data_IF_622597514315
#
_entry.id   IF_622597514315
#
_cell.length_a   1.000
_cell.length_b   1.000
_cell.length_c   1.000
_cell.angle_alpha   90.00
_cell.angle_beta   90.00
_cell.angle_gamma   90.00
#
_symmetry.space_group_name_H-M   'P 1'
#
loop_
_entity.id
_entity.type
_entity.pdbx_description
1 polymer ?
#
# COMPACT_ATOMS: atom_id res chain seq x y z
N UNK A 1 15.86 18.53 11.08
CA UNK A 1 14.45 17.56 11.60
C UNK A 1 14.39 16.70 12.48
N UNK A 2 13.57 16.90 13.51
CA UNK A 2 13.63 15.88 14.77
C UNK A 2 12.78 14.76 14.48
N UNK A 3 12.90 13.70 14.84
CA UNK A 3 12.19 12.26 14.95
C UNK A 3 10.69 12.44 16.07
N UNK A 4 9.74 12.50 15.59
CA UNK A 4 8.28 12.70 16.67
C UNK A 4 8.20 10.94 15.66
N UNK A 5 7.27 10.66 17.34
CA UNK A 5 6.14 8.97 17.61
C UNK A 5 5.25 8.86 18.25
N UNK A 6 4.56 8.54 17.81
CA UNK A 6 3.17 8.78 18.45
C UNK A 6 2.76 7.47 18.67
N UNK A 7 2.64 6.79 19.71
CA UNK A 7 2.47 5.26 20.55
C UNK A 7 1.27 5.02 20.43
N UNK A 8 0.19 5.70 20.38
CA UNK A 8 -1.10 5.29 20.09
C UNK A 8 -1.51 4.73 19.21
N UNK A 9 -1.00 4.85 18.24
CA UNK A 9 -1.00 4.60 16.73
C UNK A 9 0.03 3.54 16.32
N UNK A 10 0.59 3.39 17.24
CA UNK A 10 1.85 2.28 16.87
C UNK A 10 1.18 0.54 17.25
N UNK A 11 1.32 -0.07 15.98
CA UNK A 11 0.99 -1.57 16.78
C UNK A 11 1.81 -2.70 16.87
N UNK A 12 3.12 -2.25 17.13
CA UNK A 12 4.45 -3.21 17.27
C UNK A 12 4.93 -3.80 16.11
N UNK A 13 3.95 -3.54 15.25
CA UNK A 13 4.30 -4.60 14.13
C UNK A 13 6.01 -4.56 13.77
N UNK A 14 6.75 -4.33 14.10
CA UNK A 14 8.39 -4.70 13.56
C UNK A 14 8.69 -3.75 12.89
N UNK A 15 7.92 -3.51 11.44
CA UNK A 15 8.85 -3.30 9.95
C UNK A 15 9.70 -1.75 10.40
N UNK A 16 9.83 -0.62 11.17
CA UNK A 16 10.33 -0.03 11.28
C UNK A 16 11.88 -0.66 11.93
N UNK A 17 11.35 -1.52 12.78
CA UNK A 17 12.71 -2.49 13.03
C UNK A 17 14.11 -3.26 12.28
N UNK A 18 12.87 -3.45 11.54
CA UNK A 18 13.43 -4.56 9.91
C UNK A 18 14.64 -3.18 9.04
N UNK A 19 13.63 -2.45 9.08
CA UNK A 19 14.58 -1.05 8.07
C UNK A 19 15.33 -0.40 8.78
N UNK A 20 15.58 -0.02 9.87
CA UNK A 20 16.41 0.74 10.91
C UNK A 20 18.01 0.93 10.68
N UNK A 21 18.95 1.13 9.99
CA UNK A 21 20.27 1.13 9.54
C UNK A 21 21.21 0.96 11.00
N UNK A 22 20.57 1.66 11.85
CA UNK A 22 21.45 1.97 12.98
C UNK A 22 21.19 0.86 14.22
N UNK A 23 19.63 0.17 14.08
CA UNK A 23 19.35 -1.29 14.75
C UNK A 23 18.75 -0.23 16.34
N UNK A 24 18.15 1.05 16.00
CA UNK A 24 18.00 1.76 17.31
C UNK A 24 16.66 1.77 18.03
N UNK A 25 16.08 0.49 17.66
CA UNK A 25 14.46 0.62 17.53
C UNK A 25 13.91 -1.29 17.98
N UNK A 26 13.32 -1.55 19.30
CA UNK A 26 13.10 -3.03 19.75
C UNK A 26 11.38 -2.58 20.25
N UNK A 27 10.96 -4.06 19.93
CA UNK A 27 9.41 -3.82 20.65
C UNK A 27 9.66 -3.63 22.30
N UNK A 28 9.04 -2.99 22.90
CA UNK A 28 8.54 -3.12 24.20
C UNK A 28 8.57 -4.25 24.49
N UNK A 29 9.23 -4.52 26.20
CA UNK A 29 8.89 -5.78 26.99
C UNK A 29 7.58 -6.11 27.65
N UNK A 30 7.13 -4.95 27.82
CA UNK A 30 6.12 -5.01 28.45
C UNK A 30 4.96 -4.39 27.50
N UNK A 31 3.72 -5.06 27.12
CA UNK A 31 2.60 -4.43 26.85
C UNK A 31 1.89 -3.05 27.67
N UNK A 32 1.25 -2.37 26.68
CA UNK A 32 0.44 -1.35 27.63
C UNK A 32 -1.32 -1.44 27.27
N UNK A 33 -2.25 -0.58 27.62
CA UNK A 33 -3.47 -1.13 26.90
C UNK A 33 -3.63 -1.03 25.52
N UNK A 34 -2.83 -0.37 24.70
CA UNK A 34 -2.96 -0.99 23.10
C UNK A 34 -2.07 -2.15 22.62
N UNK A 35 -1.54 -2.43 23.80
CA UNK A 35 -0.19 -3.59 23.17
C UNK A 35 0.89 -3.19 23.22
N UNK A 36 2.03 -4.05 22.34
CA UNK A 36 3.06 -4.19 22.42
C UNK A 36 3.48 -3.30 21.18
N UNK A 37 4.40 -2.42 21.85
CA UNK A 37 4.82 -0.96 21.04
C UNK A 37 6.05 -0.85 20.32
N UNK A 38 7.10 -0.46 19.55
CA UNK A 38 8.04 -0.15 19.36
C UNK A 38 8.78 1.44 20.61
N UNK A 39 9.80 1.06 20.60
CA UNK A 39 10.62 1.36 22.19
C UNK A 39 12.26 1.98 20.80
N UNK A 40 12.70 3.16 21.43
CA UNK A 40 13.81 3.73 21.08
C UNK A 40 15.29 3.53 21.73
N UNK A 41 16.14 2.66 21.80
CA UNK A 41 17.27 2.22 22.31
C UNK A 41 18.36 3.39 22.39
N UNK A 42 18.69 3.87 21.72
CA UNK A 42 19.44 5.20 21.56
C UNK A 42 18.91 6.24 20.38
N UNK A 43 18.38 7.06 21.35
CA UNK A 43 18.29 8.16 20.19
C UNK A 43 18.94 9.08 19.48
N UNK A 44 20.09 9.24 20.15
CA UNK A 44 21.88 9.94 19.53
C UNK A 44 22.08 9.47 18.25
N UNK A 45 22.24 8.18 18.31
CA UNK A 45 22.57 7.20 17.20
C UNK A 45 21.97 7.31 15.95
N UNK A 46 20.57 8.21 16.25
CA UNK A 46 19.67 8.34 14.93
C UNK A 46 20.18 9.31 13.90
N UNK A 47 20.45 8.98 12.72
CA UNK A 47 20.85 9.43 11.39
C UNK A 47 20.04 10.25 10.47
N UNK A 48 18.04 10.07 11.29
CA UNK A 48 17.20 11.13 10.64
C UNK A 48 16.73 10.32 9.06
N UNK A 49 17.42 9.05 8.99
CA UNK A 49 17.20 8.23 7.57
C UNK A 49 16.07 8.38 7.21
N UNK A 50 14.48 8.64 7.98
CA UNK A 50 13.30 8.44 7.55
C UNK A 50 12.48 6.79 7.12
N UNK A 51 13.72 5.78 7.34
CA UNK A 51 13.04 4.54 7.01
C UNK A 51 12.30 4.26 7.86
N UNK A 52 11.91 4.29 9.03
CA UNK A 52 10.66 4.14 10.15
C UNK A 52 9.53 4.59 10.22
N UNK A 53 9.62 6.27 9.27
CA UNK A 53 8.66 7.30 8.80
C UNK A 53 7.74 6.25 7.50
N UNK A 54 8.96 5.55 6.36
CA UNK A 54 8.43 5.35 5.23
C UNK A 54 7.63 3.92 5.18
N UNK A 55 8.48 2.75 6.32
CA UNK A 55 7.86 1.46 6.56
C UNK A 55 6.76 1.34 7.66
N UNK A 56 6.07 2.76 8.21
CA UNK A 56 5.24 3.04 9.14
C UNK A 56 4.03 2.68 8.69
N UNK A 57 3.07 1.50 8.77
CA UNK A 57 1.62 1.32 8.74
C UNK A 57 0.78 2.69 9.04
N UNK A 58 1.13 2.57 9.81
CA UNK A 58 0.11 3.75 10.95
C UNK A 58 0.61 4.96 11.24
N UNK A 59 1.75 5.87 10.29
CA UNK A 59 1.97 6.96 10.40
C UNK A 59 2.42 7.17 11.80
N UNK A 60 3.17 5.92 12.39
CA UNK A 60 3.60 6.80 13.82
C UNK A 60 4.49 6.78 13.96
N UNK A 61 5.69 6.97 12.88
CA UNK A 61 6.68 7.89 13.23
C UNK A 61 6.79 9.03 11.77
N UNK A 62 7.40 10.17 12.42
CA UNK A 62 7.15 11.35 11.55
C UNK A 62 8.68 12.03 11.81
N UNK A 63 8.93 13.02 10.60
CA UNK A 63 10.33 14.00 10.97
C UNK A 63 9.86 15.11 10.96
N UNK A 64 9.62 16.18 11.30
CA UNK A 64 9.24 17.30 11.29
C UNK A 64 10.38 18.29 12.26
N UNK A 65 10.32 19.57 12.06
CA UNK A 65 11.11 20.15 12.50
C UNK A 65 10.20 21.24 13.46
N UNK A 66 8.83 21.19 13.44
CA UNK A 66 7.78 21.77 14.39
C UNK A 66 7.66 20.69 14.96
N UNK A 67 6.47 20.61 15.82
CA UNK A 67 5.65 19.61 16.51
C UNK A 67 4.37 19.52 15.68
N UNK A 68 4.18 20.10 15.13
CA UNK A 68 2.91 19.64 14.24
C UNK A 68 3.03 18.57 13.45
N UNK A 69 2.06 17.51 13.03
CA UNK A 69 2.03 16.65 12.52
C UNK A 69 2.25 16.96 10.97
N UNK A 70 2.62 16.44 9.78
CA UNK A 70 2.80 16.47 8.59
C UNK A 70 1.15 16.13 8.12
N UNK A 71 0.95 16.81 6.97
CA UNK A 71 -0.56 16.62 6.43
C UNK A 71 -0.99 15.44 5.90
N UNK A 72 0.32 14.35 5.59
CA UNK A 72 0.35 13.51 4.82
C UNK A 72 0.03 11.97 5.80
N UNK A 73 0.50 12.55 7.08
CA UNK A 73 -0.18 11.66 8.02
C UNK A 73 -1.77 12.08 8.76
N UNK A 74 -1.63 13.16 8.41
CA UNK A 74 -3.21 13.66 9.45
C UNK A 74 -3.69 12.80 8.35
N UNK A 75 -4.50 13.06 7.22
CA UNK A 75 -4.66 12.60 6.27
C UNK A 75 -5.16 11.22 6.31
N UNK A 76 -3.64 10.30 7.07
CA UNK A 76 -4.06 8.70 7.04
C UNK A 76 -5.46 8.42 8.30
N UNK A 77 -6.75 8.33 7.47
CA UNK A 77 -7.59 7.59 8.44
C UNK A 77 -7.38 6.77 9.83
N UNK A 78 -6.42 7.32 10.90
CA UNK A 78 -6.06 6.51 11.51
C UNK A 78 -7.09 6.57 12.79
N UNK A 79 -8.32 6.17 12.75
CA UNK A 79 -8.97 6.03 13.46
C UNK A 79 -8.96 3.94 13.51
N UNK A 80 -9.49 3.49 15.09
CA UNK A 80 -9.34 2.33 15.32
C UNK A 80 -8.13 1.31 14.91
N UNK A 81 -7.41 0.47 15.48
CA UNK A 81 -6.22 -0.51 15.44
C UNK A 81 -7.18 -1.39 14.06
N UNK A 82 -6.00 -1.72 12.94
CA UNK A 82 -6.47 -2.71 12.53
C UNK A 82 -6.34 -4.11 12.74
N UNK A 83 -6.89 -4.95 11.65
CA UNK A 83 -7.83 -6.52 12.05
C UNK A 83 -6.05 -7.22 12.30
N UNK A 84 -5.55 -7.02 11.58
CA UNK A 84 -3.56 -7.32 11.73
C UNK A 84 -2.67 -6.71 11.82
N UNK A 85 -1.84 -6.24 12.75
CA UNK A 85 -0.70 -5.63 12.91
C UNK A 85 0.47 -5.59 11.74
N UNK A 86 0.53 -4.81 11.22
CA UNK A 86 1.74 -4.66 10.38
C UNK A 86 0.80 -4.88 8.71
N UNK A 87 -0.10 -4.65 8.76
CA UNK A 87 -0.48 -4.57 6.94
C UNK A 87 -0.11 -3.86 6.57
N UNK A 88 0.62 -4.25 5.25
CA UNK A 88 0.96 -3.43 4.06
C UNK A 88 0.21 -2.09 3.43
N UNK A 89 -1.20 -2.88 3.36
CA UNK A 89 -2.46 -1.53 3.22
C UNK A 89 -1.97 -0.25 3.82
N UNK A 90 -1.62 0.20 4.96
CA UNK A 90 -1.05 0.94 5.72
C UNK A 90 -0.01 1.89 5.26
N UNK A 91 1.56 1.25 4.65
CA UNK A 91 2.40 1.55 3.90
C UNK A 91 1.96 2.31 2.46
N UNK A 92 0.67 1.37 1.68
CA UNK A 92 0.18 2.02 0.82
C UNK A 92 -0.55 3.10 0.68
N UNK A 93 -1.64 3.14 1.75
CA UNK A 93 -1.97 4.67 2.65
C UNK A 93 -1.12 5.47 2.61
N UNK A 94 -0.09 5.06 3.51
CA UNK A 94 1.16 6.13 3.87
C UNK A 94 1.58 6.67 2.67
N UNK A 95 2.01 5.90 1.47
CA UNK A 95 2.48 6.39 -0.20
C UNK A 95 1.26 6.93 -0.81
N UNK A 96 -0.04 6.82 -0.43
CA UNK A 96 -0.79 7.82 -1.23
C UNK A 96 -1.21 9.32 -0.72
N UNK A 97 -0.99 9.09 0.95
CA UNK A 97 -1.47 10.45 1.45
C UNK A 97 -0.44 11.18 0.58
N UNK A 98 1.14 10.67 1.08
CA UNK A 98 2.03 11.71 0.56
C UNK A 98 1.87 12.05 -0.71
N UNK A 99 1.51 11.16 -1.80
CA UNK A 99 1.35 11.60 -3.67
C UNK A 99 0.19 12.89 -3.65
N UNK A 100 -0.75 12.66 -2.51
CA UNK A 100 -2.07 13.48 -2.76
C UNK A 100 -1.55 15.01 -2.29
N UNK A 101 -1.19 14.89 -0.87
CA UNK A 101 -0.19 16.14 -0.43
C UNK A 101 0.64 16.99 -1.44
N UNK A 102 1.61 15.91 -1.40
CA UNK A 102 2.66 16.65 -2.53
C UNK A 102 2.11 16.92 -4.00
N UNK A 103 1.07 16.63 -4.35
CA UNK A 103 0.41 17.14 -5.38
C UNK A 103 -0.45 17.89 -5.13
N UNK A 104 -0.78 18.56 -3.99
CA UNK A 104 -1.82 19.66 -3.73
C UNK A 104 -3.31 19.32 -3.95
N UNK A 105 -3.83 18.03 -4.24
CA UNK A 105 -4.98 17.65 -4.94
C UNK A 105 -5.94 17.06 -3.57
N UNK A 106 -5.66 17.06 -2.40
CA UNK A 106 -6.36 16.53 -1.51
C UNK A 106 -8.46 17.07 -1.52
N UNK A 107 -8.55 18.41 -2.05
CA UNK A 107 -9.84 18.53 -2.31
C UNK A 107 -10.34 18.40 -3.43
N UNK A 108 -9.35 17.21 -4.69
CA UNK A 108 -9.84 17.13 -5.86
C UNK A 108 -10.05 15.96 -6.13
N UNK A 109 -9.58 14.66 -5.41
CA UNK A 109 -9.78 13.37 -5.19
C UNK A 109 -10.59 12.70 -4.83
N UNK A 110 -11.21 11.47 -4.91
CA UNK A 110 -12.21 11.05 -4.91
C UNK A 110 -11.72 9.37 -4.78
N UNK A 111 -11.64 8.87 -4.09
CA UNK A 111 -11.11 7.36 -3.94
C UNK A 111 -12.51 6.22 -3.77
N UNK A 112 -12.57 5.21 -4.73
CA UNK A 112 -13.59 4.26 -4.40
C UNK A 112 -12.78 3.15 -4.54
N UNK A 113 -13.72 2.44 -3.32
CA UNK A 113 -12.87 1.27 -2.61
C UNK A 113 -13.91 0.51 -2.41
N UNK A 114 -13.86 -1.08 -2.03
CA UNK A 114 -14.64 -1.93 -1.06
C UNK A 114 -14.50 -1.70 0.19
N UNK A 115 -15.70 -1.22 0.94
CA UNK A 115 -16.13 -1.18 2.14
C UNK A 115 -15.19 -2.17 3.19
N UNK A 116 -14.67 -3.30 2.98
CA UNK A 116 -13.80 -4.08 3.40
C UNK A 116 -12.65 -3.72 3.90
N UNK A 117 -11.65 -2.91 2.61
CA UNK A 117 -10.52 -2.37 2.41
C UNK A 117 -10.35 -1.37 3.67
N UNK A 118 -9.39 -1.32 4.09
CA UNK A 118 -8.37 -0.65 5.02
C UNK A 118 -7.63 0.34 4.57
N UNK A 119 -7.88 1.37 2.90
CA UNK A 119 -7.25 2.03 2.39
C UNK A 119 -8.17 3.43 3.14
N UNK A 120 -8.09 3.49 4.37
CA UNK A 120 -8.94 4.94 4.61
C UNK A 120 -7.83 6.04 4.93
N UNK A 121 -8.33 6.86 3.70
CA UNK A 121 -7.68 8.27 4.13
C UNK A 121 -8.50 9.06 4.56
N UNK A 122 -8.39 10.45 5.21
CA UNK A 122 -9.67 11.13 5.02
C UNK A 122 -9.72 12.53 4.45
N UNK A 123 -9.74 12.12 3.09
CA UNK A 123 -10.17 12.59 2.05
C UNK A 123 -12.15 12.15 1.47
N UNK A 124 -12.22 12.64 0.25
CA UNK A 124 -13.60 11.93 -0.33
C UNK A 124 -13.46 10.35 -0.67
N UNK A 125 -13.78 9.43 0.01
CA UNK A 125 -13.70 8.18 0.00
C UNK A 125 -15.45 7.49 0.54
N UNK A 126 -15.86 6.89 -1.08
CA UNK A 126 -16.89 5.89 -0.83
C UNK A 126 -16.44 4.47 -0.90
N UNK A 127 -17.23 3.83 -0.06
CA UNK A 127 -17.43 2.08 -0.18
C UNK A 127 -18.13 1.87 -0.54
N UNK A 128 -18.46 0.95 -1.34
CA UNK A 128 -18.90 -0.18 -1.67
C UNK A 128 -18.69 -1.90 -1.56
N UNK A 129 -19.57 -2.49 -1.84
CA UNK A 129 -19.21 -3.72 -2.11
C UNK A 129 -18.91 -4.27 -3.06
N UNK A 130 -17.92 -5.34 -2.80
CA UNK A 130 -17.26 -5.87 -3.99
C UNK A 130 -18.20 -6.41 -4.90
N UNK A 131 -17.85 -6.26 -6.33
CA UNK A 131 -17.15 -5.48 -7.38
C UNK A 131 -17.78 -4.13 -7.16
N UNK A 132 -18.70 -3.78 -6.92
CA UNK A 132 -19.42 -2.78 -7.21
C UNK A 132 -18.68 -0.94 -7.32
N UNK A 133 -18.16 -1.14 -5.99
CA UNK A 133 -17.30 0.31 -5.91
C UNK A 133 -16.53 0.63 -7.46
N UNK A 134 -15.97 -0.54 -8.10
CA UNK A 134 -15.20 0.07 -9.21
C UNK A 134 -16.39 0.91 -10.66
N UNK A 135 -17.22 -0.18 -10.85
CA UNK A 135 -18.38 0.19 -11.43
C UNK A 135 -18.63 1.92 -11.25
N UNK A 136 -19.07 2.13 -9.69
CA UNK A 136 -19.63 3.35 -9.23
C UNK A 136 -18.26 4.40 -9.48
N UNK A 137 -16.59 4.03 -9.27
CA UNK A 137 -16.12 4.21 -9.97
C UNK A 137 -15.79 5.12 -10.86
N UNK A 138 -15.73 4.35 -12.06
CA UNK A 138 -15.92 5.06 -13.09
C UNK A 138 -17.49 6.00 -13.46
N UNK A 139 -18.42 5.25 -12.95
CA UNK A 139 -19.65 6.26 -13.59
C UNK A 139 -19.95 7.53 -12.77
N UNK A 140 -18.85 7.47 -11.55
CA UNK A 140 -18.42 9.10 -10.87
C UNK A 140 -17.81 10.14 -11.59
N UNK A 141 -16.76 8.79 -12.58
CA UNK A 141 -15.92 10.01 -13.19
C UNK A 141 -16.40 10.52 -14.40
N UNK A 142 -17.45 9.98 -15.05
CA UNK A 142 -17.98 10.22 -16.44
C UNK A 142 -18.84 11.58 -16.31
N UNK A 143 -19.48 11.24 -14.57
CA UNK A 143 -20.56 12.02 -14.43
C UNK A 143 -19.89 13.70 -14.03
N UNK A 144 -18.51 13.40 -13.35
CA UNK A 144 -17.58 14.66 -12.56
C UNK A 144 -16.07 14.42 -13.51
N UNK A 145 -16.10 14.76 -14.47
CA UNK A 145 -14.96 14.95 -15.15
C UNK A 145 -13.77 15.68 -14.79
N UNK A 146 -13.93 16.84 -13.83
CA UNK A 146 -13.22 17.64 -13.28
C UNK A 146 -12.99 16.91 -11.81
N UNK A 147 -13.35 15.77 -11.81
CA UNK A 147 -12.74 15.12 -10.34
C UNK A 147 -11.49 14.08 -10.36
N UNK A 148 -10.41 14.29 -9.49
CA UNK A 148 -9.65 12.87 -9.86
C UNK A 148 -10.08 12.03 -9.02
N UNK A 149 -10.05 10.84 -9.87
CA UNK A 149 -10.82 9.50 -8.97
C UNK A 149 -10.04 8.59 -9.01
N UNK A 150 -9.45 8.03 -7.58
CA UNK A 150 -8.61 7.10 -7.27
C UNK A 150 -9.97 5.51 -7.25
N UNK A 151 -9.52 4.51 -7.71
CA UNK A 151 -9.78 3.16 -7.57
C UNK A 151 -8.93 2.38 -7.18
N UNK A 152 -9.29 2.07 -5.57
CA UNK A 152 -8.20 1.48 -4.89
C UNK A 152 -9.32 -0.41 -5.18
N UNK A 153 -8.37 -0.73 -5.83
CA UNK A 153 -8.48 -2.51 -5.80
C UNK A 153 -7.51 -3.51 -4.93
N UNK A 154 -7.70 -4.22 -4.98
CA UNK A 154 -7.25 -5.48 -4.05
C UNK A 154 -7.78 -7.23 -4.47
N UNK A 155 -6.69 -7.76 -4.78
CA UNK A 155 -6.67 -9.34 -4.76
C UNK A 155 -6.31 -9.77 -3.73
N UNK A 156 -6.89 -10.15 -2.90
CA UNK A 156 -5.83 -11.15 -2.08
C UNK A 156 -6.21 -12.68 -1.75
N UNK A 157 -7.21 -13.09 -3.00
CA UNK A 157 -7.73 -14.23 -3.20
C UNK A 157 -8.41 -14.67 -4.81
N UNK A 158 -8.16 -15.65 -5.22
CA UNK A 158 -9.00 -16.38 -6.22
C UNK A 158 -10.43 -15.24 -6.76
N UNK A 159 -11.27 -15.13 -6.18
CA UNK A 159 -12.01 -14.78 -6.58
C UNK A 159 -12.54 -12.86 -6.63
N UNK A 160 -12.06 -12.39 -5.72
CA UNK A 160 -11.72 -10.99 -6.19
C UNK A 160 -10.47 -11.01 -6.98
N UNK A 161 -9.29 -11.88 -7.66
CA UNK A 161 -8.43 -11.72 -8.78
C UNK A 161 -9.64 -11.95 -10.02
N UNK A 162 -10.06 -12.80 -9.65
CA UNK A 162 -11.25 -13.20 -11.06
C UNK A 162 -12.03 -11.90 -11.74
N UNK A 163 -12.77 -11.31 -10.24
CA UNK A 163 -13.21 -9.97 -10.71
C UNK A 163 -12.51 -9.19 -11.52
N UNK A 164 -10.93 -9.07 -11.09
CA UNK A 164 -10.41 -7.88 -11.24
C UNK A 164 -10.15 -8.67 -12.88
N UNK A 165 -9.52 -9.35 -13.05
CA UNK A 165 -9.92 -10.15 -14.58
C UNK A 165 -10.97 -9.71 -15.59
N UNK A 166 -11.94 -9.90 -15.20
CA UNK A 166 -13.45 -9.29 -15.53
C UNK A 166 -13.23 -7.94 -15.68
N UNK A 167 -13.24 -7.32 -14.85
CA UNK A 167 -13.13 -5.57 -14.73
C UNK A 167 -12.17 -4.75 -15.77
N UNK A 168 -11.13 -5.29 -15.59
CA UNK A 168 -9.95 -4.90 -16.12
C UNK A 168 -9.28 -4.92 -17.58
N UNK A 169 -10.12 -6.66 -18.16
CA UNK A 169 -10.35 -6.14 -19.55
C UNK A 169 -11.39 -5.59 -19.62
N UNK A 170 -12.20 -4.78 -19.18
CA UNK A 170 -13.60 -4.22 -19.50
C UNK A 170 -12.77 -2.34 -19.67
N UNK A 171 -11.76 -1.85 -19.02
CA UNK A 171 -11.35 -0.73 -18.68
C UNK A 171 -10.89 -0.55 -20.47
N UNK A 172 -11.19 1.03 -20.64
CA UNK A 172 -11.15 1.68 -21.67
C UNK A 172 -10.44 3.21 -21.18
N UNK A 173 -10.07 4.44 -21.87
CA UNK A 173 -10.27 4.97 -21.53
C UNK A 173 -11.21 6.18 -20.63
N UNK A 174 -11.21 5.73 -19.28
CA UNK A 174 -11.75 6.22 -18.17
C UNK A 174 -11.36 7.62 -17.55
N UNK A 175 -10.37 7.82 -17.88
CA UNK A 175 -9.15 9.16 -17.35
C UNK A 175 -9.46 9.31 -15.51
N UNK A 176 -9.02 7.69 -15.08
CA UNK A 176 -9.18 7.69 -13.75
C UNK A 176 -7.41 6.62 -13.26
N UNK A 177 -7.22 6.73 -11.79
CA UNK A 177 -6.36 6.10 -11.41
C UNK A 177 -6.45 4.39 -10.43
N UNK A 178 -6.00 4.09 -12.01
CA UNK A 178 -6.21 2.51 -10.33
C UNK A 178 -4.86 2.51 -9.82
N UNK A 179 -5.21 1.99 -8.60
CA UNK A 179 -4.13 1.15 -7.64
C UNK A 179 -4.56 -0.36 -7.22
N UNK A 180 -3.76 -1.02 -7.73
CA UNK A 180 -4.02 -2.14 -7.75
C UNK A 180 -3.40 -3.31 -6.78
N UNK A 181 -3.40 -3.43 -5.74
CA UNK A 181 -2.61 -4.16 -5.33
C UNK A 181 -2.95 -5.54 -5.16
N UNK A 182 -1.87 -6.00 -5.53
CA UNK A 182 -1.78 -8.02 -6.17
C UNK A 182 -1.25 -8.58 -4.73
N UNK A 183 -2.11 -9.24 -4.40
CA UNK A 183 -1.96 -10.18 -3.10
C UNK A 183 -1.67 -11.88 -3.16
N UNK A 184 -2.56 -11.57 -4.49
CA UNK A 184 -3.30 -13.31 -4.63
C UNK A 184 -1.90 -14.37 -4.82
N UNK A 185 -1.42 -14.50 -3.72
CA UNK A 185 0.24 -15.17 -3.79
C UNK A 185 -0.09 -16.56 -2.65
N UNK A 186 -1.07 -17.87 -3.24
CA UNK A 186 -1.78 -18.65 -2.26
C UNK A 186 -0.29 -19.78 -2.04
N UNK A 187 -0.14 -20.20 -0.87
CA UNK A 187 0.92 -21.45 -0.25
C UNK A 187 -0.10 -22.61 -0.94
N UNK A 188 0.94 -23.40 -1.33
CA UNK A 188 0.65 -24.82 -1.30
C UNK A 188 0.91 -25.51 0.05
N UNK A 189 0.06 -26.68 0.12
CA UNK A 189 0.33 -27.52 1.24
C UNK A 189 1.58 -28.32 1.86
N UNK A 190 2.51 -27.94 1.05
CA UNK A 190 3.80 -29.06 1.17
C UNK A 190 5.03 -28.26 0.71
N UNK A 191 4.96 -27.02 0.71
CA UNK A 191 6.25 -26.21 0.51
C UNK A 191 6.99 -26.92 -1.02
N UNK A 192 6.62 -27.93 -1.62
CA UNK A 192 7.60 -28.38 -2.94
C UNK A 192 6.98 -28.21 -3.95
N UNK A 193 5.93 -27.15 -4.03
CA UNK A 193 5.16 -27.22 -5.50
C UNK A 193 5.03 -25.75 -5.40
N UNK A 194 5.75 -24.77 -5.82
CA UNK A 194 4.54 -23.58 -5.52
C UNK A 194 4.20 -23.19 -6.87
N UNK A 195 2.74 -22.72 -6.88
CA UNK A 195 2.14 -22.18 -8.04
C UNK A 195 2.18 -20.56 -7.92
N UNK A 196 2.03 -19.85 -8.63
CA UNK A 196 1.53 -18.38 -8.95
C UNK A 196 0.32 -18.31 -9.54
N UNK A 197 -0.69 -18.17 -9.07
CA UNK A 197 -2.28 -18.75 -9.53
C UNK A 197 -2.37 -17.27 -10.28
N UNK A 198 -2.14 -16.11 -9.62
CA UNK A 198 -2.43 -15.21 -10.49
C UNK A 198 -1.95 -14.74 -11.79
N UNK A 199 -2.48 -14.37 -12.78
CA UNK A 199 -2.37 -13.32 -14.17
C UNK A 199 -1.27 -12.07 -14.06
N UNK A 200 -1.05 -11.92 -15.19
CA UNK A 200 0.09 -10.96 -15.51
C UNK A 200 -1.28 -9.61 -15.91
N UNK A 201 -1.86 -9.15 -14.98
CA UNK A 201 -3.16 -8.52 -15.40
C UNK A 201 -2.11 -7.03 -15.70
N UNK A 202 -0.94 -7.08 -15.40
CA UNK A 202 -0.92 -5.51 -15.61
C UNK A 202 -0.09 -5.54 -17.07
N UNK A 203 0.22 -6.18 -17.27
CA UNK A 203 0.78 -6.66 -18.71
C UNK A 203 -0.14 -6.38 -19.81
N UNK A 204 -0.95 -7.68 -19.17
CA UNK A 204 -2.56 -7.69 -20.26
C UNK A 204 -3.19 -5.91 -20.19
N UNK A 205 -3.32 -5.38 -18.90
CA UNK A 205 -3.89 -4.17 -19.55
C UNK A 205 -2.57 -3.16 -19.60
N UNK A 206 -1.07 -3.14 -20.12
CA UNK A 206 -0.12 -2.24 -20.80
C UNK A 206 -0.61 -2.05 -22.39
N UNK A 207 -0.79 -3.09 -22.70
CA UNK A 207 -1.27 -3.40 -24.27
C UNK A 207 -2.73 -2.99 -24.68
N UNK A 208 -3.20 -2.32 -23.76
CA UNK A 208 -4.51 -1.90 -23.76
C UNK A 208 -4.83 -0.37 -24.75
N UNK A 209 -5.55 -0.03 -26.07
CA UNK A 209 -6.24 1.26 -26.05
C UNK A 209 -6.94 2.16 -24.85
N UNK A 210 -6.53 2.97 -24.07
CA UNK A 210 -7.15 4.14 -23.45
C UNK A 210 -6.46 4.17 -22.00
N UNK A 211 -5.67 2.68 -21.96
CA UNK A 211 -4.22 2.68 -20.66
C UNK A 211 -3.41 3.87 -20.79
N UNK A 212 -3.03 4.70 -20.50
CA UNK A 212 -1.79 5.76 -20.60
C UNK A 212 -0.51 5.61 -19.79
N UNK A 213 -0.48 4.95 -18.99
CA UNK A 213 0.30 4.99 -18.10
C UNK A 213 0.22 3.36 -17.05
N UNK A 214 1.47 2.45 -16.99
CA UNK A 214 1.10 1.50 -15.78
C UNK A 214 2.84 1.16 -15.41
N UNK A 215 2.81 0.97 -14.20
CA UNK A 215 4.07 0.66 -13.24
C UNK A 215 3.86 -0.08 -12.15
N UNK A 216 4.70 -1.38 -12.30
CA UNK A 216 4.41 -2.36 -11.24
C UNK A 216 5.45 -1.59 -9.74
N UNK A 217 4.92 -1.64 -8.76
CA UNK A 217 5.94 -1.32 -7.59
C UNK A 217 5.77 -2.71 -6.56
N UNK A 218 6.71 -2.36 -5.63
CA UNK A 218 6.32 -3.57 -4.44
C UNK A 218 7.33 -2.45 -3.12
N UNK A 219 6.80 -3.71 -2.12
CA UNK A 219 6.91 -2.59 -0.81
C UNK A 219 8.61 -3.85 0.34
N UNK A 220 9.34 -4.24 -0.42
CA UNK A 220 10.12 -5.18 0.11
C UNK A 220 11.50 -4.50 0.84
N UNK A 221 11.59 -3.41 0.52
CA UNK A 221 12.34 -2.42 0.79
C UNK A 221 12.26 -1.26 1.03
N UNK A 222 12.88 0.17 1.40
CA UNK A 222 12.52 1.61 1.58
C UNK A 222 12.63 1.79 0.27
N UNK A 223 13.68 1.60 -0.43
CA UNK A 223 14.38 2.21 -1.83
C UNK A 223 13.15 1.68 -2.35
N UNK A 224 12.78 0.77 -2.68
CA UNK A 224 11.07 -0.42 -3.31
C UNK A 224 10.04 0.54 -3.40
N UNK A 225 9.90 0.84 -1.80
CA UNK A 225 8.66 1.63 -1.38
C UNK A 225 8.51 3.19 -1.82
N UNK A 226 9.69 3.46 -1.90
CA UNK A 226 9.87 5.22 -2.47
C UNK A 226 9.72 5.43 -3.74
N UNK A 227 10.09 4.27 -4.77
CA UNK A 227 10.07 3.98 -6.20
C UNK A 227 8.35 3.65 -6.56
N UNK A 228 7.77 2.72 -5.36
CA UNK A 228 6.35 2.73 -5.83
C UNK A 228 5.27 3.91 -5.80
N UNK A 229 6.00 5.11 -4.53
CA UNK A 229 5.92 6.06 -4.02
C UNK A 229 5.52 7.30 -5.53
N UNK A 230 6.60 7.11 -6.10
CA UNK A 230 6.92 7.85 -7.43
C UNK A 230 5.91 7.21 -8.46
N UNK A 231 5.84 5.91 -8.66
CA UNK A 231 5.07 5.44 -9.78
C UNK A 231 3.57 6.04 -9.49
N UNK A 232 3.26 6.38 -8.02
CA UNK A 232 1.43 6.55 -8.05
C UNK A 232 1.47 7.54 -8.38
N UNK A 233 2.35 9.06 -7.78
CA UNK A 233 2.70 10.38 -8.36
C UNK A 233 2.32 10.30 -9.61
N UNK A 234 3.18 9.37 -10.37
CA UNK A 234 3.24 10.32 -11.63
C UNK A 234 1.83 9.84 -12.40
N UNK A 235 1.15 8.12 -11.92
CA UNK A 235 -0.10 7.48 -12.32
C UNK A 235 -1.02 9.20 -12.07
N UNK A 236 -0.75 9.61 -10.61
CA UNK A 236 -1.85 10.43 -11.03
C UNK A 236 -1.91 12.01 -11.41
N UNK A 237 -0.86 12.35 -11.68
CA UNK A 237 -0.21 13.43 -13.15
C UNK A 237 -0.76 12.94 -14.11
N UNK A 238 -0.73 11.49 -14.58
CA UNK A 238 -1.18 10.88 -15.60
C UNK A 238 -3.09 11.68 -15.80
N UNK A 239 -3.39 10.55 -14.84
CA UNK A 239 -5.17 11.70 -14.94
C UNK A 239 -5.22 13.34 -14.48
N UNK A 240 -4.43 13.71 -14.31
CA UNK A 240 -4.63 15.31 -14.04
C UNK A 240 -4.19 15.56 -15.42
N UNK A 241 -3.08 15.37 -16.23
CA UNK A 241 -3.16 15.72 -17.74
C UNK A 241 -4.04 15.07 -18.60
N UNK A 242 -5.08 14.58 -18.04
CA UNK A 242 -6.36 14.40 -18.87
C UNK A 242 -5.88 12.78 -19.98
N UNK A 243 -4.98 12.02 -19.74
CA UNK A 243 -3.93 11.15 -20.42
C UNK A 243 -4.41 9.62 -20.67
N UNK A 244 -5.71 9.35 -19.70
CA UNK A 244 -6.20 8.55 -19.79
C UNK A 244 -6.17 7.69 -18.30
N UNK A 245 -6.61 6.49 -18.92
CA UNK A 245 -6.66 5.16 -17.38
C UNK A 245 -4.82 5.46 -16.97
N UNK A 246 -4.52 5.69 -16.08
CA UNK A 246 -3.25 4.73 -15.03
C UNK A 246 -3.55 4.06 -14.00
N UNK A 247 -2.40 3.44 -14.04
CA UNK A 247 -2.63 2.11 -13.56
C UNK A 247 -1.26 2.02 -12.31
N UNK A 248 -1.09 1.85 -11.00
CA UNK A 248 -0.18 1.13 -10.12
C UNK A 248 -0.37 0.30 -9.60
N UNK A 249 0.39 -1.32 -9.92
CA UNK A 249 -0.02 -2.88 -9.32
C UNK A 249 1.49 -2.61 -8.07
N UNK A 250 1.02 -3.04 -7.27
CA UNK A 250 1.43 -3.24 -5.90
C UNK A 250 1.74 -4.64 -5.14
N UNK A 251 2.90 -5.16 -5.57
CA UNK A 251 3.04 -6.55 -5.05
C UNK A 251 3.25 -6.69 -3.68
N UNK A 252 2.96 -7.24 -2.79
CA UNK A 252 3.75 -7.70 -1.39
C UNK A 252 3.33 -8.95 -0.77
N UNK A 253 4.00 -9.45 0.51
CA UNK A 253 3.85 -9.99 0.81
C UNK A 253 2.45 -10.05 2.05
N UNK A 254 1.77 -10.55 1.64
CA UNK A 254 0.56 -10.46 3.21
C UNK A 254 1.12 -11.52 3.94
N UNK A 255 1.72 -11.48 5.14
CA UNK A 255 2.23 -12.20 6.31
C UNK A 255 1.29 -13.06 6.97
N UNK A 256 0.01 -12.07 7.19
CA UNK A 256 -1.57 -12.89 7.80
C UNK A 256 -2.07 -13.84 7.14
N UNK A 257 -2.19 -13.72 5.50
CA UNK A 257 -2.65 -15.08 4.70
C UNK A 257 -1.84 -15.53 4.96
N UNK A 258 -0.21 -15.30 4.43
CA UNK A 258 0.58 -16.20 4.36
C UNK A 258 0.75 -17.57 5.27
N UNK A 259 0.85 -17.21 6.62
CA UNK A 259 0.95 -17.89 7.55
C UNK A 259 -0.52 -18.21 8.06
N UNK A 260 -1.47 -18.73 7.31
CA UNK A 260 -2.70 -19.18 7.21
C UNK A 260 -3.68 -18.51 8.46
N UNK A 261 -3.71 -16.97 8.53
CA UNK A 261 -4.33 -16.17 9.64
C UNK A 261 -4.09 -16.28 10.89
N UNK A 262 -2.70 -16.43 11.48
CA UNK A 262 -2.77 -16.76 12.75
C UNK A 262 -3.22 -15.68 13.82
N UNK A 263 -3.62 -15.85 15.14
CA UNK A 263 -4.05 -15.88 16.28
C UNK A 263 -3.08 -14.81 16.87
N UNK A 264 -1.77 -15.67 16.65
CA UNK A 264 -0.98 -14.85 17.49
C UNK A 264 0.12 -14.01 16.35
N UNK A 265 1.05 -13.35 17.28
CA UNK A 265 1.60 -11.83 16.43
C UNK A 265 2.59 -13.05 15.59
N UNK A 266 2.92 -12.09 14.50
CA UNK A 266 4.17 -13.64 13.74
C UNK A 266 5.44 -12.35 14.06
N UNK A 267 6.70 -13.84 14.13
CA UNK A 267 7.45 -13.67 14.44
C UNK A 267 8.59 -13.04 13.66
N UNK A 268 9.86 -12.39 14.02
CA UNK A 268 10.57 -11.86 13.16
C UNK A 268 11.48 -12.63 12.54
N UNK A 269 11.09 -13.98 12.79
CA UNK A 269 12.00 -15.28 11.78
C UNK A 269 10.87 -15.60 10.81
N UNK A 270 9.57 -15.60 11.26
CA UNK A 270 8.92 -16.00 9.78
C UNK A 270 8.43 -14.93 9.05
N UNK A 271 8.34 -13.58 9.63
CA UNK A 271 8.26 -12.37 8.56
C UNK A 271 9.86 -12.36 8.01
N UNK A 272 10.73 -12.72 8.52
CA UNK A 272 12.41 -12.81 7.28
C UNK A 272 12.31 -13.93 6.45
N UNK A 273 12.00 -15.04 6.63
CA UNK A 273 11.31 -16.19 6.02
C UNK A 273 10.52 -16.02 4.74
N UNK A 274 9.74 -15.13 4.75
CA UNK A 274 8.04 -14.91 3.90
C UNK A 274 8.88 -13.77 2.98
N UNK A 275 9.56 -12.62 3.81
CA UNK A 275 10.67 -11.43 2.91
C UNK A 275 10.92 -12.31 1.78
N UNK A 276 11.99 -13.00 2.26
CA UNK A 276 13.11 -13.81 1.55
C UNK A 276 12.61 -14.19 0.39
N UNK A 277 11.56 -15.62 0.65
CA UNK A 277 10.34 -15.94 -0.17
C UNK A 277 10.20 -15.31 -1.14
N UNK A 278 9.41 -14.16 -0.66
CA UNK A 278 8.66 -13.39 -1.68
C UNK A 278 9.76 -12.46 -2.79
N UNK A 279 10.73 -12.11 -2.36
CA UNK A 279 12.09 -11.65 -3.08
C UNK A 279 12.68 -12.35 -4.32
N UNK A 280 12.83 -14.26 -3.69
CA UNK A 280 13.02 -14.74 -4.38
C UNK A 280 11.80 -15.32 -5.39
N UNK A 281 10.61 -15.17 -5.21
CA UNK A 281 9.53 -16.26 -6.30
C UNK A 281 8.79 -15.01 -6.62
N UNK A 282 8.67 -14.45 -5.99
CA UNK A 282 7.18 -12.96 -6.21
C UNK A 282 7.98 -11.83 -7.23
N UNK A 283 8.73 -11.32 -6.69
CA UNK A 283 9.74 -10.23 -7.68
C UNK A 283 9.89 -10.87 -8.41
N UNK A 284 10.75 -11.81 -9.11
CA UNK A 284 11.24 -11.54 -9.82
C UNK A 284 9.99 -12.25 -11.61
N UNK A 285 8.86 -13.15 -10.98
CA UNK A 285 7.73 -12.95 -11.85
C UNK A 285 7.44 -11.69 -12.20
N UNK A 286 7.02 -10.99 -11.21
CA UNK A 286 6.17 -9.55 -11.33
C UNK A 286 7.16 -8.89 -11.19
N UNK A 287 7.77 -8.87 -12.14
CA UNK A 287 9.22 -7.48 -12.48
C UNK A 287 8.44 -6.29 -12.28
N UNK A 288 9.13 -5.37 -10.65
CA UNK A 288 8.67 -4.23 -11.09
C UNK A 288 9.02 -3.38 -11.97
N UNK A 289 8.86 -1.80 -12.33
CA UNK A 289 8.76 -1.24 -13.41
C UNK A 289 8.18 -0.14 -14.23
N UNK A 290 8.16 0.46 -14.92
CA UNK A 290 6.81 0.94 -16.16
C UNK A 290 6.67 0.16 -16.96
N UNK A 291 6.00 -0.23 -17.28
CA UNK A 291 5.32 -1.81 -18.33
C UNK A 291 4.64 -0.08 -19.41
N UNK A 292 4.91 0.64 -18.86
CA UNK A 292 4.14 1.52 -19.73
C UNK A 292 4.09 2.79 -19.21
N UNK A 293 4.42 4.08 -20.39
CA UNK A 293 4.19 5.38 -19.90
C UNK A 293 4.73 6.40 -21.46
#
# INVERSE_FOLDING_TARGET
MKRHFDRIHCTGCGNCIRFCPKGILKLSEEPDEQGIYITVTDEKACISCRSCETMCTRGAFWFSDTDQMPEDIRIMGREGLPDHAGCQFGIMAHMLSRAIVNLGIEDQVTIFRSERSEANLLVDSRGYEAPHFFEEGIKFKQEHPERLVIIFYSDPKAGPHEHAKKLFSQLKDENITLIHCLGYFEQTDDYQGYRIPSEHLAEQMAVKDGISYIARGNLTSVAETLKTERYMEEALRCQMRGEGTSVTEIIFPCFFRLENRPKDPITPETRERIHAWFSDNIVPEFKPGVLKG
#
